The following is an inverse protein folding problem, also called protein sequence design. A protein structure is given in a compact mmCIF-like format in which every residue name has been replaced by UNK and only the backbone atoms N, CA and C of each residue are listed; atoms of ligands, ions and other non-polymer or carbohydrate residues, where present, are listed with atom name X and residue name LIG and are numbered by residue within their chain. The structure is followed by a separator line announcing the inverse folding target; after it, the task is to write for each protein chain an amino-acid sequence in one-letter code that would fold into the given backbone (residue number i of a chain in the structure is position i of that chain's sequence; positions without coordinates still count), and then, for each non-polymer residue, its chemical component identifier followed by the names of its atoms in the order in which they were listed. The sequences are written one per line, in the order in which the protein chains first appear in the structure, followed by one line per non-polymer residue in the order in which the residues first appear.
data_IF_618467777203
#
_entry.id   IF_618467777203
#
_cell.length_a   1.000
_cell.length_b   1.000
_cell.length_c   1.000
_cell.angle_alpha   90.00
_cell.angle_beta   90.00
_cell.angle_gamma   90.00
#
_symmetry.space_group_name_H-M   'P 1'
#
loop_
_entity.id
_entity.type
_entity.pdbx_description
1 polymer ?
#
# COMPACT_ATOMS: atom_id res chain seq x y z
N UNK A 1 -5.41 -4.04 -24.02
CA UNK A 1 -5.22 -5.00 -23.10
C UNK A 1 -5.21 -4.16 -21.28
N UNK A 2 -6.44 -3.52 -21.12
CA UNK A 2 -6.16 -2.47 -19.60
C UNK A 2 -7.76 -3.57 -18.83
N UNK A 3 -8.42 -4.54 -19.33
CA UNK A 3 -9.80 -4.83 -18.95
C UNK A 3 -9.32 -5.75 -18.32
N UNK A 4 -8.73 -6.43 -17.68
CA UNK A 4 -8.54 -7.93 -16.87
C UNK A 4 -8.83 -7.80 -15.55
N UNK A 5 -9.28 -8.91 -14.80
CA UNK A 5 -10.07 -8.70 -13.75
C UNK A 5 -10.01 -8.59 -12.47
N UNK A 6 -8.31 -8.46 -12.66
CA UNK A 6 -7.70 -7.45 -11.59
C UNK A 6 -6.97 -6.22 -12.02
N UNK A 7 -7.76 -5.41 -11.05
CA UNK A 7 -7.17 -3.92 -11.21
C UNK A 7 -5.66 -3.56 -11.50
N UNK A 8 -5.40 -3.01 -12.83
CA UNK A 8 -3.93 -2.47 -13.01
C UNK A 8 -3.48 -1.53 -12.41
N UNK A 9 -2.35 -1.13 -12.01
CA UNK A 9 -2.04 0.19 -11.50
C UNK A 9 -2.66 1.68 -12.36
N UNK A 10 -2.65 1.28 -14.08
CA UNK A 10 -3.49 2.43 -14.95
C UNK A 10 -4.60 2.70 -14.05
N UNK A 11 -5.72 1.84 -13.40
CA UNK A 11 -6.69 2.43 -12.79
C UNK A 11 -6.81 3.18 -12.15
N UNK A 12 -5.26 3.62 -11.36
CA UNK A 12 -5.34 4.60 -10.63
C UNK A 12 -5.40 6.24 -10.90
N UNK A 13 -5.32 6.41 -12.42
CA UNK A 13 -5.23 7.02 -13.19
C UNK A 13 -5.89 7.62 -14.56
N UNK A 14 -6.82 7.07 -14.37
CA UNK A 14 -7.96 7.17 -15.29
C UNK A 14 -8.30 8.24 -16.26
N UNK A 15 -8.24 9.17 -15.85
CA UNK A 15 -8.12 10.48 -16.32
C UNK A 15 -7.24 10.78 -17.24
N UNK A 16 -6.08 10.24 -17.22
CA UNK A 16 -5.20 10.08 -18.40
C UNK A 16 -5.81 9.92 -19.89
N UNK A 17 -6.79 8.85 -19.90
CA UNK A 17 -7.07 8.08 -20.95
C UNK A 17 -8.76 8.48 -21.66
N UNK A 18 -8.62 9.90 -21.05
CA UNK A 18 -10.18 10.66 -21.57
C UNK A 18 -10.43 10.49 -23.46
N UNK A 19 -10.59 9.84 -23.73
CA UNK A 19 -10.83 9.72 -25.48
C UNK A 19 -10.23 8.61 -25.97
N UNK A 20 -9.43 7.97 -25.18
CA UNK A 20 -8.72 6.86 -25.59
C UNK A 20 -9.84 5.32 -25.24
N UNK A 21 -10.26 4.93 -24.15
CA UNK A 21 -10.45 4.08 -23.50
C UNK A 21 -12.05 4.26 -23.41
N UNK A 22 -12.69 2.94 -23.51
CA UNK A 22 -14.29 2.94 -22.88
C UNK A 22 -14.30 2.53 -21.65
N UNK A 23 -14.80 3.83 -20.86
CA UNK A 23 -14.71 3.75 -19.33
C UNK A 23 -15.41 2.46 -18.38
N UNK A 24 -16.56 1.98 -19.49
CA UNK A 24 -17.56 1.40 -18.96
C UNK A 24 -16.92 -0.36 -18.44
N UNK A 25 -15.50 -0.24 -19.38
CA UNK A 25 -14.87 -1.35 -19.34
C UNK A 25 -14.44 -1.48 -17.66
N UNK A 26 -14.07 -0.45 -17.20
CA UNK A 26 -13.57 -0.23 -15.83
C UNK A 26 -14.40 -0.72 -14.38
N UNK A 27 -15.60 -1.09 -14.79
CA UNK A 27 -16.74 -1.14 -13.57
C UNK A 27 -15.66 -2.69 -12.99
N UNK A 28 -15.89 -3.91 -13.43
CA UNK A 28 -15.05 -4.36 -12.66
C UNK A 28 -13.91 -4.34 -11.94
N UNK A 29 -13.19 -2.79 -12.05
CA UNK A 29 -12.25 -2.53 -11.09
C UNK A 29 -12.23 -1.64 -10.03
N UNK A 30 -13.77 -1.39 -10.25
CA UNK A 30 -14.07 -0.51 -8.79
C UNK A 30 -14.02 -1.40 -7.61
N UNK A 31 -13.48 -0.75 -6.56
CA UNK A 31 -13.35 -1.37 -5.43
C UNK A 31 -13.64 -0.51 -4.15
N UNK A 32 -14.47 -0.79 -3.44
CA UNK A 32 -14.74 0.28 -2.49
C UNK A 32 -15.34 1.08 -2.87
N UNK A 33 -15.97 1.33 -4.09
CA UNK A 33 -16.61 2.26 -4.91
C UNK A 33 -15.36 3.12 -5.47
N UNK A 34 -14.01 2.95 -5.35
CA UNK A 34 -13.47 3.65 -5.99
C UNK A 34 -12.70 3.25 -7.33
N UNK A 35 -11.74 4.07 -7.71
CA UNK A 35 -10.77 3.24 -9.09
C UNK A 35 -9.67 3.22 -7.83
N UNK A 36 -9.69 2.25 -7.24
CA UNK A 36 -7.96 1.98 -6.69
C UNK A 36 -7.70 2.99 -5.54
N UNK A 37 -8.75 3.98 -5.24
CA UNK A 37 -9.20 5.09 -4.18
C UNK A 37 -8.27 6.58 -4.67
N UNK A 38 -8.70 6.26 -5.93
CA UNK A 38 -7.60 7.77 -6.51
C UNK A 38 -8.96 8.76 -7.22
N UNK A 39 -9.67 9.64 -6.51
CA UNK A 39 -10.50 10.28 -6.66
C UNK A 39 -10.68 10.93 -8.12
N UNK A 40 -9.73 11.43 -8.63
CA UNK A 40 -9.84 12.08 -9.81
C UNK A 40 -10.13 10.88 -10.79
N UNK A 41 -9.44 9.68 -10.76
CA UNK A 41 -9.81 8.86 -11.65
C UNK A 41 -11.37 8.05 -11.32
N UNK A 42 -11.74 7.86 -10.10
CA UNK A 42 -13.22 7.66 -10.41
C UNK A 42 -14.14 8.67 -10.69
N UNK A 43 -13.88 10.11 -10.60
CA UNK A 43 -14.82 11.23 -10.66
C UNK A 43 -14.25 10.80 -12.87
N UNK A 44 -13.13 10.41 -13.41
CA UNK A 44 -13.18 10.73 -14.82
C UNK A 44 -13.82 9.30 -15.44
N UNK A 45 -14.16 8.11 -14.39
CA UNK A 45 -15.19 7.03 -14.73
C UNK A 45 -16.00 7.38 -14.67
N UNK A 46 -16.61 8.03 -13.70
CA UNK A 46 -18.36 8.28 -13.10
C UNK A 46 -18.77 9.42 -14.72
N UNK A 47 -17.72 10.25 -14.97
CA UNK A 47 -18.26 11.15 -15.91
C UNK A 47 -18.32 10.88 -17.62
N UNK A 48 -17.38 9.61 -17.82
CA UNK A 48 -17.00 9.20 -18.93
C UNK A 48 -17.54 7.80 -19.43
N UNK A 49 -18.06 6.92 -18.24
CA UNK A 49 -19.06 6.16 -18.30
C UNK A 49 -20.18 6.41 -18.72
N UNK A 50 -21.17 5.35 -19.46
CA UNK A 50 -22.26 5.42 -20.55
C UNK A 50 -23.00 4.71 -19.02
N UNK A 51 -22.81 4.62 -18.35
CA UNK A 51 -23.90 4.19 -17.16
C UNK A 51 -23.38 4.74 -16.08
N UNK A 52 -24.64 5.41 -15.25
CA UNK A 52 -24.11 6.60 -14.00
C UNK A 52 -23.80 5.05 -12.78
N UNK A 53 -22.41 4.95 -12.27
CA UNK A 53 -22.63 3.91 -11.20
C UNK A 53 -22.40 4.83 -9.70
N UNK A 54 -23.53 4.39 -9.06
CA UNK A 54 -24.04 4.91 -7.50
C UNK A 54 -23.05 4.52 -6.31
N UNK A 55 -22.00 3.53 -6.67
CA UNK A 55 -21.32 3.22 -5.86
C UNK A 55 -19.98 4.17 -6.15
N UNK A 56 -19.45 4.63 -7.16
CA UNK A 56 -18.54 5.65 -7.52
C UNK A 56 -18.80 7.30 -7.09
N UNK A 57 -20.40 7.30 -7.44
CA UNK A 57 -20.97 8.53 -6.31
C UNK A 57 -20.92 9.06 -5.51
N UNK A 58 -21.15 7.59 -4.46
CA UNK A 58 -21.09 7.86 -3.01
C UNK A 58 -19.72 7.17 -2.56
N UNK A 59 -19.02 6.81 -3.03
CA UNK A 59 -17.01 7.21 -2.94
C UNK A 59 -16.51 8.57 -3.21
N UNK A 60 -17.37 9.36 -3.89
CA UNK A 60 -16.54 10.75 -4.26
C UNK A 60 -17.08 11.53 -3.08
N UNK A 61 -18.69 11.61 -2.40
CA UNK A 61 -19.77 12.19 -1.82
C UNK A 61 -18.53 12.08 0.03
N UNK A 62 -18.00 10.65 0.15
CA UNK A 62 -17.40 10.03 1.18
C UNK A 62 -16.25 10.99 1.38
N UNK A 63 -15.41 10.77 -0.23
CA UNK A 63 -14.30 11.56 -0.12
C UNK A 63 -14.17 12.96 0.36
N UNK A 64 -15.14 14.19 -0.51
CA UNK A 64 -15.35 15.17 -0.34
C UNK A 64 -16.26 15.81 1.57
N UNK A 65 -16.49 14.41 2.06
CA UNK A 65 -17.08 15.01 3.36
C UNK A 65 -16.40 14.25 4.93
N UNK A 66 -15.65 13.19 4.04
CA UNK A 66 -14.45 12.43 5.29
C UNK A 66 -12.78 12.79 5.02
N UNK A 67 -12.85 13.33 3.86
CA UNK A 67 -11.05 13.65 3.27
C UNK A 67 -11.02 14.58 3.87
N UNK A 68 -9.11 15.03 3.62
CA UNK A 68 -8.86 16.12 4.09
C UNK A 68 -9.32 17.59 4.07
N UNK A 69 -10.34 17.41 3.13
CA UNK A 69 -11.29 18.61 3.30
C UNK A 69 -12.42 18.62 3.63
N UNK A 70 -12.85 18.14 4.45
CA UNK A 70 -14.05 17.87 5.45
C UNK A 70 -14.84 19.01 5.31
N UNK A 71 -15.48 18.08 3.65
CA UNK A 71 -16.53 19.13 3.07
C UNK A 71 -16.21 20.76 2.85
N UNK A 72 -15.18 21.17 2.33
CA UNK A 72 -14.87 22.37 2.11
C UNK A 72 -14.25 22.36 0.72
N UNK A 73 -14.89 21.13 0.09
CA UNK A 73 -14.53 20.75 -1.54
C UNK A 73 -13.57 20.58 -1.91
N UNK A 74 -12.55 20.31 -1.44
CA UNK A 74 -11.38 19.51 -1.87
C UNK A 74 -11.25 18.10 -1.86
N UNK A 75 -10.47 17.53 -2.51
CA UNK A 75 -9.82 16.56 -2.64
C UNK A 75 -8.52 15.64 -2.09
N UNK A 76 -7.92 14.69 -1.72
CA UNK A 76 -6.65 14.17 -1.59
C UNK A 76 -6.34 13.62 -2.63
N UNK A 77 -5.40 13.23 -3.63
CA UNK A 77 -4.60 12.87 -3.98
C UNK A 77 -5.16 11.06 -4.29
N UNK A 78 -5.19 10.31 -2.82
CA UNK A 78 -5.54 9.56 -2.72
C UNK A 78 -6.55 9.18 -1.10
N UNK A 79 -7.47 8.18 -1.13
CA UNK A 79 -8.48 8.15 -0.26
C UNK A 79 -8.87 6.90 -0.07
N UNK A 80 -9.38 6.02 0.81
CA UNK A 80 -8.49 6.57 2.12
C UNK A 80 -7.22 5.68 1.93
N UNK A 81 -6.40 6.23 2.93
CA UNK A 81 -4.95 5.58 3.50
C UNK A 81 -5.36 5.19 4.58
N UNK A 82 -5.91 4.16 4.95
CA UNK A 82 -6.25 3.38 6.40
C UNK A 82 -4.79 2.26 6.22
N UNK A 83 -4.81 1.98 6.27
CA UNK A 83 -3.54 0.48 5.96
C UNK A 83 -2.34 1.42 6.27
N UNK A 84 -1.91 2.28 5.46
CA UNK A 84 -0.73 3.35 5.12
C UNK A 84 -0.81 4.25 6.80
N UNK A 85 -1.53 4.56 7.27
CA UNK A 85 -1.34 5.61 8.25
C UNK A 85 -1.50 4.49 9.32
N UNK A 86 -1.96 3.89 9.43
CA UNK A 86 -2.22 2.81 11.03
C UNK A 86 -1.08 2.47 11.45
N UNK A 87 -0.09 2.04 9.82
CA UNK A 87 1.03 0.94 9.99
C UNK A 87 2.02 1.87 9.98
N UNK A 88 2.02 2.94 9.21
CA UNK A 88 3.40 4.07 9.56
C UNK A 88 3.56 4.62 11.35
N UNK A 89 2.39 5.13 11.17
CA UNK A 89 2.20 5.91 12.77
C UNK A 89 2.36 4.87 13.77
N UNK A 90 1.93 3.55 13.75
CA UNK A 90 2.65 3.02 14.62
C UNK A 90 3.49 1.83 14.77
N UNK A 91 4.49 2.31 13.77
CA UNK A 91 5.96 1.46 13.64
C UNK A 91 6.68 3.06 13.83
N UNK A 92 6.50 4.11 13.58
CA UNK A 92 7.34 5.17 14.18
C UNK A 92 7.26 5.38 15.82
N UNK A 93 6.08 5.89 16.22
CA UNK A 93 5.67 5.90 17.49
C UNK A 93 6.11 4.57 18.43
N UNK A 94 6.17 3.59 18.22
CA UNK A 94 7.22 2.49 18.77
C UNK A 94 8.83 2.47 18.60
N UNK A 95 8.96 3.04 17.47
CA UNK A 95 10.28 3.74 17.24
C UNK A 95 11.22 4.80 18.73
N UNK A 96 9.94 5.66 18.59
CA UNK A 96 10.65 6.48 19.68
C UNK A 96 10.42 6.67 20.55
N UNK A 97 9.22 5.74 21.29
CA UNK A 97 8.98 5.20 22.75
C UNK A 97 9.47 4.19 23.13
N UNK A 98 9.56 3.98 24.45
CA UNK A 98 9.79 2.65 25.33
C UNK A 98 8.77 2.66 26.46
N UNK A 99 7.99 3.41 26.49
CA UNK A 99 6.79 3.35 27.29
C UNK A 99 5.54 4.00 27.04
N UNK A 100 4.35 3.12 26.83
CA UNK A 100 2.75 3.49 26.60
C UNK A 100 2.10 3.89 27.73
N UNK A 101 1.49 4.86 28.35
CA UNK A 101 0.34 5.10 28.99
C UNK A 101 -0.66 3.69 28.39
N UNK A 102 -1.55 2.89 29.58
CA UNK A 102 -2.31 2.56 29.27
C UNK A 102 -3.22 2.53 28.20
N UNK A 103 -3.88 3.82 27.74
CA UNK A 103 -4.67 3.91 27.44
C UNK A 103 -4.18 3.71 25.56
N UNK A 104 -2.82 4.28 25.39
CA UNK A 104 -1.88 4.10 23.96
C UNK A 104 -1.87 2.68 23.86
N UNK A 105 -1.47 1.73 24.79
CA UNK A 105 -1.05 0.67 24.52
C UNK A 105 -2.69 -0.14 24.09
N UNK A 106 -3.81 0.01 24.66
CA UNK A 106 -4.87 -0.45 24.36
C UNK A 106 -5.37 0.33 23.17
N UNK A 107 -4.79 1.47 22.39
CA UNK A 107 -5.02 2.00 21.25
C UNK A 107 -4.33 1.12 19.85
N UNK A 108 -2.96 0.76 20.53
CA UNK A 108 -2.31 -0.13 19.90
C UNK A 108 -2.23 -1.46 19.40
N UNK A 109 -2.94 -2.27 20.47
CA UNK A 109 -3.71 -3.40 20.16
C UNK A 109 -4.63 -3.61 19.40
N UNK A 110 -5.55 -2.86 19.36
CA UNK A 110 -6.84 -2.37 18.62
C UNK A 110 -6.30 -2.33 17.27
N UNK A 111 -5.49 -1.09 16.76
CA UNK A 111 -4.98 -1.17 15.31
C UNK A 111 -4.00 -2.41 15.01
N UNK A 112 -3.23 -2.90 15.68
CA UNK A 112 -3.14 -4.37 15.46
C UNK A 112 -3.67 -5.40 15.50
N UNK A 113 -4.67 -5.71 15.71
CA UNK A 113 -6.00 -6.91 15.50
C UNK A 113 -6.32 -5.61 13.81
N UNK A 114 -6.86 -4.71 13.66
CA UNK A 114 -7.76 -4.47 12.73
C UNK A 114 -6.20 -4.78 11.47
N UNK A 115 -5.08 -4.35 11.85
CA UNK A 115 -4.07 -4.67 10.34
C UNK A 115 -3.58 -6.18 10.32
N UNK A 116 -4.04 -7.18 11.23
CA UNK A 116 -3.97 -8.44 11.20
C UNK A 116 -4.98 -8.59 10.19
N UNK A 117 -6.38 -8.41 10.74
CA UNK A 117 -7.79 -8.56 9.96
C UNK A 117 -7.33 -8.33 8.41
N UNK A 118 -7.16 -7.35 8.29
CA UNK A 118 -7.14 -6.52 6.70
C UNK A 118 -5.81 -7.31 6.26
N UNK A 119 -4.76 -7.97 6.81
CA UNK A 119 -4.14 -8.72 5.87
C UNK A 119 -4.34 -9.91 5.87
N UNK A 120 -4.89 -10.76 6.74
CA UNK A 120 -5.48 -11.69 6.49
C UNK A 120 -6.92 -11.95 5.32
N UNK A 121 -7.76 -11.09 5.53
CA UNK A 121 -8.66 -10.95 4.37
C UNK A 121 -8.18 -11.15 2.95
N UNK A 122 -6.69 -10.31 2.57
CA UNK A 122 -5.92 -10.40 1.43
C UNK A 122 -5.07 -11.20 1.24
N UNK A 123 -5.10 -12.63 1.95
CA UNK A 123 -4.28 -13.58 1.57
C UNK A 123 -2.70 -13.23 2.23
N UNK A 124 -2.63 -12.18 3.05
CA UNK A 124 -1.01 -11.68 3.48
C UNK A 124 -0.78 -11.03 2.91
N UNK A 125 -1.60 -10.55 2.18
CA UNK A 125 -1.15 -8.63 1.14
C UNK A 125 -1.90 -7.81 1.85
N UNK A 126 -1.48 -6.22 1.77
CA UNK A 126 -2.35 -5.45 1.39
C UNK A 126 -1.82 -4.60 0.52
N UNK A 127 -2.54 -3.63 0.34
CA UNK A 127 -2.07 -2.01 -0.01
C UNK A 127 -2.78 -0.85 0.50
N UNK A 128 -2.34 0.36 0.51
CA UNK A 128 -3.26 1.65 1.39
C UNK A 128 -4.15 1.35 1.96
N UNK A 129 -5.09 0.41 1.70
CA UNK A 129 -6.35 0.67 2.35
C UNK A 129 -6.91 -0.35 1.68
N UNK A 130 -8.49 -1.05 2.42
CA UNK A 130 -8.96 -2.30 1.97
C UNK A 130 -9.32 -2.04 0.39
N UNK A 131 -9.15 -3.00 -0.05
CA UNK A 131 -9.77 -3.06 -1.78
C UNK A 131 -8.43 -2.30 -2.69
N UNK A 132 -7.70 -1.76 -1.85
CA UNK A 132 -6.89 -0.62 -2.99
C UNK A 132 -6.04 -2.31 -3.66
N UNK A 133 -5.09 -1.90 -4.46
CA UNK A 133 -3.65 -2.70 -5.22
C UNK A 133 -2.85 -3.27 -3.91
N UNK A 134 -2.74 -3.97 -3.92
CA UNK A 134 -1.49 -5.20 -3.26
C UNK A 134 0.00 -4.60 -3.27
N UNK A 135 0.61 -4.01 -2.49
CA UNK A 135 1.97 -3.74 -3.20
C UNK A 135 2.81 -4.27 -1.57
N UNK A 136 4.45 -4.28 -2.21
CA UNK A 136 5.34 -4.76 -1.32
C UNK A 136 5.46 -3.70 -0.14
N UNK A 137 5.91 -2.68 -0.41
CA UNK A 137 6.09 -1.56 0.73
C UNK A 137 4.93 -1.84 1.84
N UNK A 138 3.23 -1.36 1.69
CA UNK A 138 2.21 -1.82 2.42
C UNK A 138 2.26 -2.64 3.26
N UNK A 139 2.58 -3.91 2.40
CA UNK A 139 2.64 -5.26 3.25
C UNK A 139 3.89 -5.41 4.02
N UNK A 140 4.90 -5.12 3.60
CA UNK A 140 6.05 -4.81 4.33
C UNK A 140 6.38 -4.40 5.43
N UNK A 141 5.81 -2.75 5.65
CA UNK A 141 5.40 -2.16 6.64
C UNK A 141 4.23 -3.01 7.51
N UNK A 142 3.11 -3.12 7.05
CA UNK A 142 2.13 -4.08 7.81
C UNK A 142 2.59 -5.24 8.74
N UNK A 143 3.25 -5.84 8.12
CA UNK A 143 4.18 -7.55 8.42
C UNK A 143 5.04 -6.91 10.08
N UNK A 144 5.84 -5.58 9.77
CA UNK A 144 6.30 -5.59 10.84
C UNK A 144 6.49 -4.91 11.73
N UNK A 145 5.36 -4.35 11.41
CA UNK A 145 4.65 -3.51 12.93
C UNK A 145 3.97 -4.10 13.54
N UNK A 146 3.10 -5.69 13.09
CA UNK A 146 2.38 -6.47 13.55
C UNK A 146 3.83 -7.37 14.47
N UNK A 147 4.60 -7.61 13.98
CA UNK A 147 5.87 -8.37 14.78
C UNK A 147 6.52 -7.63 15.25
N UNK A 148 6.80 -6.59 15.60
CA UNK A 148 7.11 -5.32 16.28
C UNK A 148 5.86 -5.16 17.79
N UNK A 149 5.27 -5.20 17.57
CA UNK A 149 4.28 -5.42 18.35
C UNK A 149 3.80 -6.98 18.92
N UNK A 150 4.72 -8.08 18.47
CA UNK A 150 4.43 -9.30 19.16
C UNK A 150 3.32 -9.98 18.99
N UNK A 151 2.71 -9.81 17.53
CA UNK A 151 1.38 -10.50 16.89
C UNK A 151 2.23 -11.17 15.63
N UNK A 152 2.81 -12.23 15.51
CA UNK A 152 3.54 -13.15 14.47
C UNK A 152 2.65 -13.39 13.82
N UNK A 153 3.63 -13.27 12.51
CA UNK A 153 3.22 -12.71 11.20
C UNK A 153 4.35 -13.32 10.32
N UNK A 154 3.78 -14.18 8.88
CA UNK A 154 4.61 -14.42 8.27
C UNK A 154 4.81 -13.82 7.18
N UNK A 155 6.09 -13.17 6.57
CA UNK A 155 6.24 -12.91 5.07
C UNK A 155 6.21 -13.42 4.18
N UNK A 156 5.78 -14.53 3.94
CA UNK A 156 5.68 -15.70 2.93
C UNK A 156 4.83 -15.28 1.61
N UNK A 157 3.80 -14.40 1.97
CA UNK A 157 3.06 -14.07 1.18
C UNK A 157 3.77 -12.64 0.22
N UNK A 158 4.00 -11.97 1.02
CA UNK A 158 5.50 -11.01 0.65
C UNK A 158 6.34 -11.62 -0.64
N UNK A 159 6.85 -12.60 0.13
CA UNK A 159 8.03 -13.26 -0.44
C UNK A 159 7.24 -13.68 -2.14
N UNK A 160 6.51 -14.72 -1.80
CA UNK A 160 5.96 -15.16 -3.14
C UNK A 160 5.33 -14.63 -4.07
N UNK A 161 4.74 -12.85 -3.84
CA UNK A 161 4.43 -12.47 -4.56
C UNK A 161 5.31 -11.23 -5.26
N UNK A 162 6.02 -10.84 -4.30
CA UNK A 162 7.05 -9.43 -4.61
C UNK A 162 8.22 -10.00 -4.96
N UNK A 163 9.16 -11.13 -4.81
CA UNK A 163 10.41 -11.54 -4.84
C UNK A 163 10.55 -11.83 -6.18
N UNK A 164 12.01 -10.35 -6.90
CA UNK A 164 12.48 -11.05 -8.31
C UNK A 164 14.30 -11.40 -8.20
N UNK A 165 14.83 -11.61 -8.60
CA UNK A 165 16.44 -11.97 -9.08
C UNK A 165 17.11 -11.11 -8.26
N UNK A 166 16.82 -9.92 -8.01
CA UNK A 166 18.11 -9.37 -7.61
C UNK A 166 17.31 -7.89 -6.26
N UNK A 167 15.75 -8.07 -6.08
CA UNK A 167 15.49 -7.37 -5.13
C UNK A 167 14.23 -7.28 -5.32
N UNK A 168 12.92 -6.59 -4.63
CA UNK A 168 11.62 -7.24 -4.16
C UNK A 168 10.78 -5.05 -4.96
N UNK A 169 9.61 -6.15 -5.52
CA UNK A 169 9.43 -5.38 -6.90
C UNK A 169 8.21 -4.38 -5.50
N UNK A 170 7.60 -3.21 -5.74
CA UNK A 170 6.55 -2.32 -4.91
C UNK A 170 4.99 -3.28 -5.72
N UNK A 171 5.46 -3.33 -6.70
CA UNK A 171 3.94 -3.91 -7.85
C UNK A 171 4.34 -4.76 -8.99
N UNK A 172 3.56 -5.75 -8.97
CA UNK A 172 4.46 -6.91 -10.05
C UNK A 172 4.96 -6.82 -11.10
N UNK A 173 4.40 -5.51 -11.83
CA UNK A 173 4.82 -4.84 -13.01
C UNK A 173 5.19 -3.45 -13.54
N UNK A 174 6.45 -3.23 -11.88
CA UNK A 174 7.38 -1.98 -12.51
C UNK A 174 8.68 -1.88 -12.90
N UNK A 175 8.77 -1.10 -13.63
CA UNK A 175 10.10 -0.37 -14.53
C UNK A 175 11.25 -0.31 -13.24
N UNK A 176 10.81 0.81 -12.75
CA UNK A 176 12.30 0.93 -11.54
C UNK A 176 11.86 0.68 -10.07
N UNK A 177 12.83 -0.20 -9.40
CA UNK A 177 12.70 -0.67 -7.70
C UNK A 177 12.36 0.44 -6.59
N UNK A 178 12.11 0.25 -5.91
CA UNK A 178 12.12 1.24 -4.35
C UNK A 178 13.16 0.75 -3.78
N UNK A 179 13.61 1.67 -3.28
CA UNK A 179 14.57 1.72 -2.32
C UNK A 179 14.23 1.74 -0.51
N UNK A 180 13.18 2.10 -0.42
CA UNK A 180 11.98 2.51 0.56
C UNK A 180 11.53 1.21 1.01
N UNK A 181 10.72 0.55 -0.50
CA UNK A 181 10.22 -1.00 -0.12
C UNK A 181 11.07 -2.07 0.12
N UNK A 182 12.23 -1.90 -0.57
CA UNK A 182 13.52 -2.86 -0.35
C UNK A 182 13.97 -2.43 1.19
N UNK A 183 14.05 -1.79 1.69
CA UNK A 183 14.44 -1.16 3.11
C UNK A 183 13.23 -1.69 3.91
N UNK A 184 11.95 -1.59 3.50
CA UNK A 184 10.48 -1.97 4.57
C UNK A 184 10.26 -3.52 4.38
N UNK A 185 10.43 -4.35 3.52
CA UNK A 185 11.10 -5.67 3.28
C UNK A 185 12.00 -6.29 4.14
N UNK A 186 13.17 -5.88 4.09
CA UNK A 186 14.20 -6.48 4.60
C UNK A 186 13.62 -5.89 6.46
N UNK A 187 13.81 -5.04 6.99
CA UNK A 187 12.91 -5.01 8.18
C UNK A 187 11.46 -5.65 8.80
N UNK A 188 10.64 -6.44 7.39
CA UNK A 188 9.46 -7.22 7.87
C UNK A 188 10.41 -8.29 8.29
N UNK A 189 11.23 -9.03 7.24
CA UNK A 189 11.96 -10.09 7.36
C UNK A 189 12.97 -10.39 8.47
N UNK A 190 13.77 -9.24 8.80
CA UNK A 190 14.35 -9.50 10.14
C UNK A 190 13.75 -9.13 11.40
N UNK A 191 12.43 -9.18 11.74
CA UNK A 191 11.50 -9.30 12.66
C UNK A 191 10.54 -9.65 12.44
N UNK A 192 10.60 -11.03 11.40
CA UNK A 192 9.76 -12.26 11.16
C UNK A 192 9.81 -13.58 11.97
N UNK A 193 9.08 -14.30 12.68
CA UNK A 193 9.31 -15.76 13.08
C UNK A 193 10.04 -16.16 12.72
N UNK A 194 11.35 -16.87 12.67
CA UNK A 194 12.23 -17.67 12.61
C UNK A 194 13.23 -17.04 11.40
N UNK A 195 13.57 -16.23 12.10
CA UNK A 195 14.69 -15.28 10.56
C UNK A 195 15.33 -15.53 10.07
N UNK A 196 15.62 -16.70 10.36
CA UNK A 196 17.26 -17.97 9.83
C UNK A 196 16.79 -18.32 8.48
N UNK A 197 14.83 -18.63 8.78
CA UNK A 197 14.64 -18.90 7.04
C UNK A 197 14.45 -17.90 5.90
N UNK A 198 14.64 -16.47 6.32
CA UNK A 198 14.80 -15.92 5.39
C UNK A 198 16.07 -15.27 5.07
N UNK A 199 17.08 -15.73 5.39
CA UNK A 199 18.70 -15.55 5.23
C UNK A 199 19.00 -15.13 4.00
N UNK A 200 18.49 -16.07 2.49
CA UNK A 200 19.01 -15.68 1.48
C UNK A 200 18.36 -14.11 0.83
N UNK A 201 16.62 -13.72 1.31
CA UNK A 201 16.13 -12.73 0.93
C UNK A 201 16.70 -11.40 2.29
N UNK A 202 16.98 -11.44 3.29
CA UNK A 202 17.27 -10.57 3.77
C UNK A 202 19.14 -10.21 3.52
N UNK A 203 19.89 -11.21 2.61
CA UNK A 203 21.24 -11.05 2.26
C UNK A 203 20.82 -10.44 0.44
N UNK A 204 19.72 -10.72 0.48
CA UNK A 204 19.33 -9.48 -1.09
C UNK A 204 18.77 -8.35 -1.17
N UNK A 205 17.63 -8.61 0.10
CA UNK A 205 17.94 -6.75 0.15
C UNK A 205 19.20 -6.04 0.75
N UNK A 206 19.94 -6.83 1.82
CA UNK A 206 21.25 -5.83 2.12
C UNK A 206 22.29 -5.24 0.73
N UNK A 207 22.06 -6.34 -0.17
CA UNK A 207 23.29 -5.80 -1.22
C UNK A 207 22.34 -5.34 -1.96
N UNK A 208 21.25 -4.94 -2.21
CA UNK A 208 20.37 -4.09 -3.32
C UNK A 208 20.48 -2.39 -2.44
N UNK A 209 19.95 -2.47 -1.32
CA UNK A 209 20.34 -1.11 -0.43
C UNK A 209 21.84 -0.81 -0.41
N UNK A 210 22.56 -1.91 -0.10
CA UNK A 210 24.53 -1.22 -0.36
C UNK A 210 24.43 -0.47 -2.10
N UNK A 211 23.99 -1.72 -2.60
CA UNK A 211 24.18 -1.34 -4.34
C UNK A 211 23.80 0.00 -4.16
N UNK A 212 22.27 0.56 -4.12
CA UNK A 212 21.74 1.90 -4.44
C UNK A 212 22.44 2.90 -3.66
N UNK A 213 22.87 2.77 -2.34
CA UNK A 213 24.03 3.85 -1.85
C UNK A 213 24.78 3.84 -2.06
N UNK A 214 25.88 2.86 -2.05
CA UNK A 214 27.24 2.94 -3.13
C UNK A 214 27.31 4.25 -4.76
N UNK A 215 26.55 3.59 -5.30
CA UNK A 215 26.29 4.28 -6.46
C UNK A 215 25.29 5.75 -6.97
N UNK A 216 24.65 6.12 -5.37
CA UNK A 216 24.23 7.00 -5.14
C UNK A 216 25.58 8.58 -4.94
N UNK A 217 25.74 8.93 -5.99
CA UNK A 217 26.47 10.38 -6.17
C UNK A 217 26.38 11.41 -4.81
N UNK A 218 25.04 11.89 -4.80
CA UNK A 218 24.33 12.24 -3.52
C UNK A 218 23.53 11.81 -2.76
N UNK A 219 22.08 11.98 -3.13
CA UNK A 219 21.29 11.46 -1.64
C UNK A 219 20.69 10.45 -2.63
N UNK A 220 20.43 9.34 -1.48
CA UNK A 220 19.65 8.59 -2.22
C UNK A 220 17.95 8.95 -2.74
N UNK A 221 17.94 8.62 -3.47
CA UNK A 221 16.05 8.76 -4.29
C UNK A 221 15.47 7.58 -4.46
N UNK A 222 14.22 7.92 -3.50
CA UNK A 222 13.14 6.70 -3.87
C UNK A 222 11.97 7.02 -4.83
N UNK A 223 11.33 6.70 -5.30
CA UNK A 223 10.63 7.05 -6.62
C UNK A 223 9.44 7.22 -5.69
N UNK A 224 9.09 7.15 -4.10
CA UNK A 224 7.92 7.82 -3.73
C UNK A 224 7.90 8.51 -2.86
N UNK A 225 9.03 9.22 -2.56
CA UNK A 225 9.43 10.13 -1.72
C UNK A 225 10.50 11.08 -1.84
N UNK A 226 10.59 12.54 -1.54
CA UNK A 226 11.75 13.49 -1.91
C UNK A 226 12.77 13.69 -0.54
#
# INVERSE_FOLDING_TARGET
MLHRSFPGSAAYSLEAFIGDVDFVQFQPQLSVGGMLGSPSSTAAYLIHSSDWDGAAEAYLHRVLSCGSGRGAGSAPGTYPTTVFELAWVSANIQSYCSEFTEETGRMLQQIGTTLKELLVVQDGLVGGAQGMCVDADETAKTVFTLNWMGIPTSPDSLIDRFESSEYFLSYGHERNPSISTNAHVLLALLYAPETTRYTSQNAKCARYLCRVWWESDDLVHDKWNI
#
